data_IF_994924847599
#
_entry.id   IF_994924847599
#
_cell.length_a   1.000
_cell.length_b   1.000
_cell.length_c   1.000
_cell.angle_alpha   90.00
_cell.angle_beta   90.00
_cell.angle_gamma   90.00
#
_symmetry.space_group_name_H-M   'P 1'
#
loop_
_entity.id
_entity.type
_entity.pdbx_description
1 polymer ?
#
# COMPACT_ATOMS: atom_id res chain seq x y z
N UNK A 1 22.31 -6.18 27.38
CA UNK A 1 21.38 -5.56 27.18
C UNK A 1 21.75 -5.13 25.78
N UNK A 2 21.48 -5.85 24.43
CA UNK A 2 22.00 -5.22 23.20
C UNK A 2 20.47 -6.40 21.94
N UNK A 3 19.58 -5.67 21.73
CA UNK A 3 18.91 -5.64 20.82
C UNK A 3 19.44 -5.95 19.68
N UNK A 4 19.94 -6.77 18.82
CA UNK A 4 20.38 -7.10 17.44
C UNK A 4 18.84 -7.23 16.16
N UNK A 5 18.54 -6.57 15.26
CA UNK A 5 17.86 -6.41 14.61
C UNK A 5 18.43 -7.68 13.40
N UNK A 6 17.99 -8.62 13.66
CA UNK A 6 18.38 -10.13 13.16
C UNK A 6 17.42 -11.18 13.19
N UNK A 7 16.15 -10.70 13.04
CA UNK A 7 15.04 -12.28 12.87
C UNK A 7 14.27 -11.78 12.05
N UNK A 8 15.00 -11.79 10.58
CA UNK A 8 14.40 -12.06 9.21
C UNK A 8 15.04 -13.05 8.71
N UNK A 9 14.25 -14.50 7.92
CA UNK A 9 14.64 -15.24 7.49
C UNK A 9 13.58 -16.35 7.44
N UNK A 10 12.45 -16.63 6.84
CA UNK A 10 11.83 -18.08 6.85
C UNK A 10 10.33 -17.75 6.19
N UNK A 11 10.15 -17.21 4.50
CA UNK A 11 9.48 -18.03 4.27
C UNK A 11 9.68 -18.97 2.85
N UNK A 12 9.21 -19.71 3.22
CA UNK A 12 10.49 -21.16 2.28
C UNK A 12 9.49 -20.29 0.72
N UNK A 13 11.29 -20.65 0.19
CA UNK A 13 10.67 -20.80 -1.51
C UNK A 13 9.94 -20.80 -2.11
N UNK A 14 8.94 -19.91 -2.60
CA UNK A 14 7.88 -19.96 -3.84
C UNK A 14 8.97 -21.29 -4.60
N UNK A 15 8.32 -21.47 -5.70
CA UNK A 15 8.92 -22.60 -6.63
C UNK A 15 9.09 -21.87 -8.31
N UNK A 16 10.66 -21.36 -8.30
CA UNK A 16 10.68 -20.53 -9.43
C UNK A 16 10.78 -21.50 -10.55
N UNK A 17 9.33 -20.86 -10.97
CA UNK A 17 9.10 -21.32 -12.87
C UNK A 17 9.94 -19.90 -13.07
N UNK A 18 11.23 -20.09 -14.44
CA UNK A 18 11.50 -19.17 -15.53
C UNK A 18 10.24 -18.77 -15.96
N UNK A 19 9.61 -17.77 -15.56
CA UNK A 19 8.25 -16.86 -16.22
C UNK A 19 8.92 -15.46 -16.25
N UNK A 20 9.42 -15.15 -17.24
CA UNK A 20 8.90 -13.69 -17.95
C UNK A 20 8.68 -12.88 -17.24
N UNK A 21 8.81 -11.66 -16.16
CA UNK A 21 8.70 -10.47 -16.31
C UNK A 21 7.96 -9.72 -17.25
N UNK A 22 7.05 -10.08 -17.66
CA UNK A 22 5.91 -9.41 -18.89
C UNK A 22 5.38 -8.10 -18.19
N UNK A 23 5.60 -6.98 -18.11
CA UNK A 23 5.22 -6.21 -17.57
C UNK A 23 3.35 -6.33 -17.99
N UNK A 24 2.82 -6.50 -16.86
CA UNK A 24 1.98 -6.34 -16.63
C UNK A 24 1.04 -5.57 -17.05
N UNK A 25 0.00 -5.35 -18.00
CA UNK A 25 -0.74 -4.14 -18.42
C UNK A 25 -1.62 -3.74 -17.06
N UNK A 26 -1.42 -2.26 -16.54
CA UNK A 26 -1.90 -2.28 -16.02
C UNK A 26 -3.00 -1.06 -15.97
N UNK A 27 -4.33 -2.65 -16.05
CA UNK A 27 -5.70 -2.06 -16.38
C UNK A 27 -7.05 -1.87 -15.34
N UNK A 28 -7.46 -0.93 -15.14
CA UNK A 28 -8.29 -0.77 -13.91
C UNK A 28 -8.45 0.59 -13.81
N UNK A 29 -9.56 1.41 -13.16
CA UNK A 29 -10.05 2.74 -12.68
C UNK A 29 -9.59 3.55 -13.34
N UNK A 30 -10.28 4.86 -13.27
CA UNK A 30 -9.76 6.27 -13.90
C UNK A 30 -8.97 6.80 -12.72
N UNK A 31 -7.78 7.21 -13.40
CA UNK A 31 -6.36 8.21 -12.41
C UNK A 31 -7.05 9.43 -12.82
N UNK A 32 -7.22 10.38 -11.46
CA UNK A 32 -7.80 11.51 -11.28
C UNK A 32 -6.29 12.19 -10.97
N UNK A 33 -5.27 12.04 -10.49
CA UNK A 33 -3.77 12.70 -10.52
C UNK A 33 -2.28 11.36 -10.41
N UNK A 34 -1.41 11.91 -11.29
CA UNK A 34 0.02 11.38 -11.12
C UNK A 34 0.70 12.50 -10.51
N UNK A 35 1.49 11.59 -9.78
CA UNK A 35 2.47 12.66 -9.09
C UNK A 35 3.87 11.70 -9.51
N UNK A 36 4.56 12.71 -9.98
CA UNK A 36 5.78 11.94 -10.81
C UNK A 36 6.73 12.19 -10.08
N UNK A 37 7.61 11.59 -8.99
CA UNK A 37 9.31 11.51 -8.98
C UNK A 37 10.44 11.66 -9.73
N UNK A 38 10.87 12.48 -9.92
CA UNK A 38 11.86 12.34 -10.74
C UNK A 38 13.57 11.78 -9.83
N UNK A 39 13.95 11.18 -10.33
CA UNK A 39 15.18 9.80 -9.90
C UNK A 39 16.43 11.21 -10.69
N UNK A 40 17.51 12.01 -10.36
CA UNK A 40 18.43 12.92 -11.41
C UNK A 40 19.56 12.10 -11.87
N UNK A 41 19.40 10.51 -11.49
CA UNK A 41 20.89 9.78 -11.95
C UNK A 41 19.98 8.62 -12.98
N UNK A 42 18.90 8.71 -13.31
CA UNK A 42 18.18 7.56 -13.70
C UNK A 42 17.01 7.96 -14.55
N UNK A 43 16.66 7.38 -15.98
CA UNK A 43 15.54 7.59 -16.73
C UNK A 43 14.39 6.70 -16.55
N UNK A 44 14.14 6.83 -15.21
CA UNK A 44 13.31 5.58 -14.13
C UNK A 44 12.41 6.53 -13.54
N UNK A 45 11.18 6.80 -14.30
CA UNK A 45 10.34 7.74 -13.53
C UNK A 45 9.64 6.85 -12.43
N UNK A 46 9.73 7.49 -11.20
CA UNK A 46 8.71 6.59 -10.21
C UNK A 46 7.45 7.41 -9.96
N UNK A 47 6.17 6.80 -10.29
CA UNK A 47 4.98 7.62 -10.16
C UNK A 47 3.89 6.98 -8.95
N UNK A 48 3.50 8.44 -8.42
CA UNK A 48 2.23 7.91 -7.63
C UNK A 48 0.61 8.24 -8.33
N UNK A 49 -0.13 7.22 -8.44
CA UNK A 49 -1.57 7.78 -8.90
C UNK A 49 -2.37 7.51 -8.13
N UNK A 50 -3.49 8.45 -7.85
CA UNK A 50 -4.88 8.85 -7.40
C UNK A 50 -5.66 7.96 -8.49
N UNK A 51 -6.39 7.11 -7.49
CA UNK A 51 -7.29 6.01 -8.57
C UNK A 51 -8.40 5.74 -8.06
N UNK A 52 -9.82 6.30 -8.80
CA UNK A 52 -10.67 5.76 -8.63
C UNK A 52 -11.00 4.38 -9.13
N UNK A 53 -11.07 3.16 -8.24
CA UNK A 53 -11.76 2.16 -8.48
C UNK A 53 -11.92 0.64 -7.45
N UNK A 54 -12.36 -0.19 -7.80
CA UNK A 54 -12.19 -1.37 -6.84
C UNK A 54 -10.67 -2.15 -6.13
N UNK A 55 -10.32 -1.88 -5.62
CA UNK A 55 -8.70 -2.28 -4.96
C UNK A 55 -8.65 -3.85 -5.40
N UNK A 56 -9.74 -4.43 -5.13
CA UNK A 56 -9.60 -5.55 -5.32
C UNK A 56 -9.51 -6.01 -6.79
N UNK A 57 -9.80 -5.27 -7.88
CA UNK A 57 -9.58 -5.07 -9.04
C UNK A 57 -8.00 -4.90 -9.85
N UNK A 58 -7.57 -4.15 -8.88
CA UNK A 58 -6.66 -4.05 -9.54
C UNK A 58 -4.90 -5.16 -9.57
N UNK A 59 -4.58 -4.76 -11.26
CA UNK A 59 -3.41 -5.86 -11.16
C UNK A 59 -2.44 -5.03 -11.14
N UNK A 60 -1.61 -5.34 -10.27
CA UNK A 60 -0.75 -4.80 -9.50
C UNK A 60 0.23 -5.90 -9.07
N UNK A 61 1.49 -5.96 -8.53
CA UNK A 61 2.34 -6.95 -8.33
C UNK A 61 1.97 -7.18 -7.21
N UNK A 62 1.59 -6.02 -6.22
CA UNK A 62 1.26 -6.50 -4.70
C UNK A 62 -0.04 -5.77 -4.59
N UNK A 63 -0.81 -6.16 -3.31
CA UNK A 63 -2.24 -5.41 -3.22
C UNK A 63 -2.09 -4.85 -1.53
N UNK A 64 -2.29 -4.08 -0.93
CA UNK A 64 -1.89 -3.42 0.83
C UNK A 64 -3.52 -3.79 1.12
N UNK A 65 -4.19 -4.60 1.98
CA UNK A 65 -5.25 -4.55 3.02
C UNK A 65 -5.20 -3.62 3.91
N UNK A 66 -5.93 -2.84 4.23
CA UNK A 66 -5.99 -2.27 5.53
C UNK A 66 -6.58 -2.96 6.41
N UNK A 67 -5.73 -3.85 7.39
CA UNK A 67 -5.93 -4.54 8.20
C UNK A 67 -6.09 -3.97 9.93
N UNK A 68 -6.46 -4.98 10.70
CA UNK A 68 -6.29 -4.57 12.00
C UNK A 68 -5.29 -5.73 12.42
N UNK A 69 -4.84 -5.54 14.01
CA UNK A 69 -3.40 -6.09 14.66
C UNK A 69 -4.01 -7.79 14.63
N UNK A 70 -5.52 -8.31 14.94
CA UNK A 70 -5.42 -9.93 14.65
C UNK A 70 -5.94 -10.24 12.94
N UNK A 71 -5.88 -9.48 12.18
CA UNK A 71 -5.74 -9.97 10.50
C UNK A 71 -7.33 -10.46 10.46
N UNK A 72 -8.16 -9.74 11.22
CA UNK A 72 -9.57 -10.73 11.40
C UNK A 72 -10.56 -10.20 10.29
N UNK A 73 -11.29 -10.35 8.81
CA UNK A 73 -11.20 -9.28 7.64
C UNK A 73 -12.61 -9.44 7.93
N UNK A 74 -13.61 -8.90 8.57
CA UNK A 74 -14.79 -8.73 8.52
C UNK A 74 -15.76 -8.07 7.88
N UNK A 75 -14.85 -6.84 7.37
CA UNK A 75 -15.76 -5.51 6.81
C UNK A 75 -15.02 -4.69 6.08
N UNK A 76 -15.21 -3.38 5.48
CA UNK A 76 -14.62 -2.56 5.11
C UNK A 76 -14.01 -3.41 3.54
N UNK A 77 -12.85 -2.54 3.14
CA UNK A 77 -12.09 -3.33 2.15
C UNK A 77 -11.76 -4.51 2.39
N UNK A 78 -10.99 -4.90 3.78
CA UNK A 78 -10.59 -6.29 4.71
C UNK A 78 -11.53 -7.24 4.00
N UNK A 79 -12.89 -7.15 4.34
CA UNK A 79 -14.59 -8.01 3.62
C UNK A 79 -14.20 -8.14 2.65
N UNK A 80 -14.05 -6.87 1.88
CA UNK A 80 -14.18 -6.88 0.10
C UNK A 80 -12.58 -7.95 -0.35
N UNK A 81 -11.64 -7.81 0.32
CA UNK A 81 -10.55 -8.56 0.17
C UNK A 81 -10.54 -10.32 0.30
N UNK A 82 -11.35 -10.54 1.25
CA UNK A 82 -11.58 -12.25 1.50
C UNK A 82 -13.01 -12.41 0.36
N UNK A 83 -14.06 -11.45 0.86
CA UNK A 83 -14.81 -11.79 -0.68
C UNK A 83 -14.30 -12.26 -1.48
N UNK A 84 -13.86 -11.51 -2.02
CA UNK A 84 -12.94 -11.01 -4.11
C UNK A 84 -11.98 -12.37 -4.23
N UNK A 85 -11.36 -12.35 -2.57
CA UNK A 85 -9.99 -13.54 -3.28
C UNK A 85 -10.24 -14.66 -2.52
N UNK A 86 -11.13 -14.81 -1.64
CA UNK A 86 -11.39 -16.02 -0.98
C UNK A 86 -10.58 -16.27 0.33
N UNK A 87 -11.63 -17.38 0.84
CA UNK A 87 -11.35 -17.87 2.59
C UNK A 87 -9.88 -17.74 3.13
N UNK A 88 -9.47 -18.38 1.88
CA UNK A 88 -7.98 -18.66 2.13
C UNK A 88 -7.19 -17.69 2.79
N UNK A 89 -7.17 -16.70 2.09
CA UNK A 89 -6.60 -15.28 3.12
C UNK A 89 -6.63 -15.30 4.83
N UNK A 90 -8.20 -15.31 4.85
CA UNK A 90 -8.65 -15.37 6.06
C UNK A 90 -7.74 -16.77 7.02
N UNK A 91 -7.92 -17.66 6.23
CA UNK A 91 -7.15 -18.97 6.80
C UNK A 91 -5.84 -18.99 6.96
N UNK A 92 -5.01 -18.30 6.15
CA UNK A 92 -3.46 -17.98 6.12
C UNK A 92 -3.29 -16.78 7.10
N UNK A 93 -4.38 -15.79 7.01
CA UNK A 93 -3.98 -14.86 8.39
C UNK A 93 -4.17 -15.15 9.88
N UNK A 94 -5.34 -16.55 10.06
CA UNK A 94 -5.53 -17.19 11.41
C UNK A 94 -4.45 -17.90 11.72
N UNK A 95 -3.40 -18.80 10.58
CA UNK A 95 -2.71 -19.55 10.87
C UNK A 95 -1.19 -18.19 11.13
N UNK A 96 -1.07 -17.13 10.66
CA UNK A 96 -0.08 -16.69 10.53
C UNK A 96 -0.10 -15.96 12.26
N UNK A 97 -1.27 -15.16 12.73
CA UNK A 97 -1.66 -15.01 14.06
C UNK A 97 -1.86 -16.10 14.73
N UNK A 98 -1.37 -16.89 14.81
CA UNK A 98 -1.67 -17.95 15.85
C UNK A 98 -0.13 -18.64 16.09
N UNK A 99 0.62 -18.11 15.02
CA UNK A 99 2.45 -18.76 14.78
C UNK A 99 2.54 -17.42 15.73
N UNK A 100 2.80 -16.06 15.22
CA UNK A 100 3.63 -15.37 15.44
C UNK A 100 2.78 -14.20 16.34
N UNK A 101 1.65 -13.91 17.33
CA UNK A 101 0.69 -13.61 17.72
C UNK A 101 0.06 -12.15 16.86
N UNK A 102 -0.64 -11.03 17.53
CA UNK A 102 -0.93 -10.18 16.69
C UNK A 102 -0.18 -9.04 16.26
N UNK A 103 -0.04 -8.22 15.23
CA UNK A 103 1.07 -7.37 15.00
C UNK A 103 0.48 -5.66 14.98
N UNK A 104 1.47 -5.18 16.26
CA UNK A 104 1.86 -4.06 16.51
C UNK A 104 1.46 -2.93 14.56
N UNK A 105 0.45 -1.97 15.33
CA UNK A 105 0.01 -0.96 14.86
C UNK A 105 1.50 -0.12 14.02
N UNK A 106 1.60 0.21 12.41
CA UNK A 106 2.35 0.26 11.71
C UNK A 106 3.32 -1.06 11.33
N UNK A 107 2.62 -2.05 11.65
CA UNK A 107 3.42 -3.41 10.92
C UNK A 107 2.84 -3.46 9.51
N UNK A 108 3.09 -4.69 8.82
CA UNK A 108 2.92 -5.83 8.60
C UNK A 108 2.64 -7.19 8.19
N UNK A 109 1.80 -7.91 7.68
CA UNK A 109 2.01 -9.07 7.46
C UNK A 109 2.02 -9.41 6.21
N UNK A 110 2.42 -10.75 5.63
CA UNK A 110 2.01 -10.45 4.04
C UNK A 110 1.21 -12.04 4.20
N UNK A 111 0.42 -12.50 3.37
CA UNK A 111 -0.51 -13.79 2.81
C UNK A 111 -0.55 -13.85 1.53
N UNK A 112 -0.61 -15.28 0.85
CA UNK A 112 -1.20 -15.05 -0.63
C UNK A 112 -2.47 -14.60 -1.18
N UNK A 113 -2.50 -14.11 -2.15
CA UNK A 113 -3.56 -13.22 -2.60
C UNK A 113 -5.12 -13.71 -2.85
N UNK A 114 -5.07 -15.24 -2.45
CA UNK A 114 -6.04 -16.17 -3.32
C UNK A 114 -6.42 -16.21 -4.37
N UNK A 115 -7.62 -15.18 -4.88
CA UNK A 115 -8.01 -15.34 -6.42
C UNK A 115 -7.92 -13.78 -6.93
N UNK A 116 -7.48 -12.68 -5.75
CA UNK A 116 -7.21 -11.75 -6.61
C UNK A 116 -5.99 -10.94 -7.22
N UNK A 117 -5.98 -10.27 -8.47
CA UNK A 117 -5.03 -10.19 -9.83
C UNK A 117 -3.84 -9.87 -8.99
N UNK A 118 -2.78 -10.05 -8.19
CA UNK A 118 -1.73 -9.69 -7.83
C UNK A 118 -0.90 -10.91 -7.76
N UNK A 119 0.43 -10.61 -6.80
CA UNK A 119 1.72 -12.14 -6.91
C UNK A 119 1.71 -11.81 -5.26
N UNK A 120 0.94 -11.05 -3.96
CA UNK A 120 0.90 -10.99 -3.12
C UNK A 120 0.38 -10.03 -2.54
N UNK A 121 -0.24 -10.62 -1.21
CA UNK A 121 -1.57 -9.25 -0.16
C UNK A 121 -0.72 -9.34 0.85
N UNK A 122 -0.63 -7.54 1.02
CA UNK A 122 0.27 -6.99 2.05
C UNK A 122 -0.88 -6.63 3.15
N UNK A 123 -0.77 -7.21 4.32
CA UNK A 123 -1.59 -6.49 5.54
C UNK A 123 -0.85 -5.42 6.16
N UNK A 124 -1.75 -4.09 6.21
CA UNK A 124 -1.23 -3.21 6.58
C UNK A 124 -1.76 -2.84 8.37
N UNK A 125 -1.50 -3.06 8.95
CA UNK A 125 -1.94 -2.16 10.46
C UNK A 125 -2.17 -0.80 10.86
N UNK A 126 -2.77 -0.62 10.43
CA UNK A 126 -3.43 1.10 10.58
C UNK A 126 -3.89 1.25 12.04
N UNK A 127 -3.34 3.11 12.67
CA UNK A 127 -3.96 2.75 13.88
C UNK A 127 -5.25 3.13 14.00
N UNK A 128 -6.50 3.39 14.60
CA UNK A 128 -7.20 3.36 15.18
C UNK A 128 -7.51 5.26 15.71
N UNK A 129 -7.94 6.19 14.98
CA UNK A 129 -7.99 7.33 15.17
C UNK A 129 -8.26 7.73 16.64
N UNK A 130 -8.05 8.24 17.62
CA UNK A 130 -8.14 8.60 19.02
C UNK A 130 -7.80 9.92 19.23
N UNK A 131 -7.61 11.17 17.96
CA UNK A 131 -7.78 12.38 18.21
C UNK A 131 -6.38 12.76 17.39
N UNK A 132 -5.16 11.98 17.43
CA UNK A 132 -4.03 12.17 16.94
C UNK A 132 -3.10 12.45 18.01
N UNK A 133 -3.26 12.10 19.33
CA UNK A 133 -2.24 12.56 20.32
C UNK A 133 -1.53 11.11 20.58
N UNK A 134 -1.77 10.06 19.92
CA UNK A 134 -1.29 8.86 20.37
C UNK A 134 -0.63 8.51 19.43
N UNK A 135 0.68 9.15 18.47
CA UNK A 135 1.40 8.29 17.52
C UNK A 135 0.63 7.89 16.42
N UNK A 136 -0.74 8.42 16.60
CA UNK A 136 -1.34 7.82 15.04
C UNK A 136 -0.95 8.11 13.55
N UNK A 137 -0.29 9.08 13.29
CA UNK A 137 0.08 9.52 12.13
C UNK A 137 1.86 8.77 12.07
N UNK A 138 2.61 8.64 13.06
CA UNK A 138 3.80 7.83 12.62
C UNK A 138 3.45 6.66 12.00
N UNK A 139 2.44 6.29 13.06
CA UNK A 139 2.11 4.50 13.13
C UNK A 139 1.51 4.16 10.94
N UNK A 140 0.83 5.48 11.02
CA UNK A 140 0.28 5.29 9.80
C UNK A 140 1.42 5.70 8.72
N UNK A 141 1.94 6.43 8.93
CA UNK A 141 3.33 6.30 8.03
C UNK A 141 3.82 5.36 7.70
N UNK A 142 4.75 4.59 9.30
CA UNK A 142 5.00 3.08 9.51
C UNK A 142 4.64 2.18 8.65
N UNK A 143 2.78 2.17 8.60
CA UNK A 143 2.05 1.13 8.01
C UNK A 143 2.25 1.39 6.28
N UNK A 144 2.63 2.28 5.97
CA UNK A 144 2.68 2.39 4.43
C UNK A 144 4.16 2.21 3.82
N UNK A 145 5.10 2.65 4.79
CA UNK A 145 6.53 2.88 4.53
C UNK A 145 6.72 1.17 4.58
N UNK A 146 6.47 0.68 5.39
CA UNK A 146 6.77 -0.98 5.76
C UNK A 146 6.25 -1.71 4.49
N UNK A 147 5.25 -1.20 3.83
CA UNK A 147 4.55 -2.40 2.61
C UNK A 147 5.11 -1.98 1.95
N UNK A 148 5.65 -0.85 1.18
CA UNK A 148 6.60 -0.32 0.21
C UNK A 148 8.04 -0.88 0.74
N UNK A 149 8.90 -1.00 1.43
CA UNK A 149 10.20 -1.87 2.19
C UNK A 149 9.75 -3.11 1.50
N UNK A 150 8.51 -3.82 2.21
CA UNK A 150 8.40 -5.05 1.34
C UNK A 150 8.42 -5.32 0.08
N UNK A 151 7.57 -4.68 -0.79
CA UNK A 151 7.31 -4.73 -2.01
C UNK A 151 8.92 -4.65 -2.65
N UNK A 152 9.96 -3.97 -2.56
CA UNK A 152 11.11 -3.65 -3.10
C UNK A 152 11.99 -5.07 -2.40
N UNK A 153 11.77 -5.54 -0.63
CA UNK A 153 12.50 -6.82 -0.59
C UNK A 153 12.33 -7.46 -1.81
N UNK A 154 11.04 -8.01 -2.53
CA UNK A 154 10.58 -9.08 -3.15
C UNK A 154 11.11 -8.42 -4.72
N UNK A 155 11.59 -7.15 -4.82
CA UNK A 155 11.91 -6.77 -6.42
C UNK A 155 10.58 -6.28 -7.12
N UNK A 156 9.22 -6.40 -6.74
CA UNK A 156 7.79 -5.55 -7.23
C UNK A 156 7.91 -4.52 -7.68
N UNK A 157 7.45 -4.22 -8.84
CA UNK A 157 7.41 -3.00 -9.50
C UNK A 157 6.24 -2.02 -8.70
N UNK A 158 5.10 -2.99 -8.64
CA UNK A 158 3.49 -1.94 -8.48
C UNK A 158 3.13 -2.45 -7.53
N UNK A 159 1.98 -1.38 -6.74
CA UNK A 159 1.54 -1.42 -5.65
C UNK A 159 0.16 -0.88 -5.81
N UNK A 160 -0.58 -1.45 -5.00
CA UNK A 160 -2.21 -0.55 -4.78
C UNK A 160 -2.39 -0.52 -3.20
N UNK A 161 -2.56 0.63 -2.92
CA UNK A 161 -2.64 1.06 -1.59
C UNK A 161 -4.36 1.61 -1.21
N UNK A 162 -4.96 1.31 -0.69
CA UNK A 162 -6.24 2.27 -0.33
C UNK A 162 -5.95 3.02 0.93
N UNK A 163 -6.51 4.14 1.00
CA UNK A 163 -6.68 5.17 2.51
C UNK A 163 -6.95 4.42 4.00
N UNK A 164 -5.82 4.20 3.96
CA UNK A 164 -5.40 2.90 5.20
C UNK A 164 -5.70 3.42 6.61
N UNK A 165 -6.78 2.86 7.55
CA UNK A 165 -7.07 3.90 8.69
C UNK A 165 -8.63 4.92 8.56
N UNK A 166 -8.77 5.71 7.28
CA UNK A 166 -9.61 6.20 6.95
C UNK A 166 -10.66 5.62 6.72
N UNK A 167 -11.26 4.77 6.57
CA UNK A 167 -12.85 3.84 6.53
C UNK A 167 -13.55 3.67 8.05
N UNK A 168 -13.53 2.45 8.79
CA UNK A 168 -13.93 1.91 10.26
C UNK A 168 -12.77 2.07 10.86
N UNK A 169 -11.87 3.28 10.88
CA UNK A 169 -10.71 3.15 11.58
C UNK A 169 -10.94 4.78 12.20
N UNK A 170 -11.71 5.90 11.15
CA UNK A 170 -11.94 7.11 11.49
C UNK A 170 -11.09 8.40 11.53
N UNK A 171 -9.82 7.90 10.70
CA UNK A 171 -8.91 8.57 10.52
C UNK A 171 -9.07 9.33 9.92
N UNK A 172 -9.04 10.79 10.22
CA UNK A 172 -9.52 11.81 8.91
C UNK A 172 -8.58 12.04 7.38
N UNK A 173 -10.08 11.83 6.11
CA UNK A 173 -8.93 11.39 4.87
C UNK A 173 -8.12 12.49 4.69
N UNK A 174 -7.99 13.50 4.56
CA UNK A 174 -7.07 14.39 4.23
C UNK A 174 -6.28 14.71 5.10
N UNK A 175 -5.90 14.16 6.43
CA UNK A 175 -4.70 13.97 7.13
C UNK A 175 -4.14 12.75 6.50
N UNK A 176 -4.67 11.59 6.19
CA UNK A 176 -4.48 10.21 5.81
C UNK A 176 -3.54 10.58 4.18
N UNK A 177 -4.21 11.12 3.82
CA UNK A 177 -3.91 10.98 1.97
C UNK A 177 -2.41 11.60 2.44
N UNK A 178 -2.14 13.17 3.11
CA UNK A 178 -1.03 13.85 3.21
C UNK A 178 0.20 12.49 3.63
N UNK A 179 0.13 11.94 4.92
CA UNK A 179 0.50 11.12 5.43
C UNK A 179 1.32 9.76 4.66
N UNK A 180 -0.08 9.03 3.55
CA UNK A 180 0.33 8.17 2.54
C UNK A 180 1.45 8.82 1.71
N UNK A 181 1.21 10.07 0.91
CA UNK A 181 1.74 10.68 0.07
C UNK A 181 3.59 10.85 0.64
N UNK A 182 3.34 11.45 1.80
CA UNK A 182 4.88 11.74 2.42
C UNK A 182 5.46 10.70 2.71
N UNK A 183 4.67 9.51 3.04
CA UNK A 183 5.49 7.99 3.13
C UNK A 183 6.24 7.43 1.94
N UNK A 184 5.55 7.69 0.82
CA UNK A 184 5.90 7.15 -0.26
C UNK A 184 6.65 7.93 -1.25
N UNK A 185 6.98 9.32 -0.66
CA UNK A 185 8.10 10.20 -1.25
C UNK A 185 9.30 9.96 -0.65
N UNK A 186 8.97 9.74 0.95
CA UNK A 186 10.06 9.45 2.01
C UNK A 186 11.42 8.14 1.24
N UNK A 187 10.23 7.35 1.14
CA UNK A 187 10.78 6.23 0.65
C UNK A 187 11.43 6.04 -0.82
N UNK A 188 10.76 6.93 -1.48
CA UNK A 188 11.81 6.95 -3.29
C UNK A 188 12.50 7.86 -2.80
N UNK A 189 12.75 8.94 -2.17
CA UNK A 189 14.32 9.71 -1.80
C UNK A 189 15.01 8.61 -0.56
N UNK A 190 14.70 7.63 0.04
CA UNK A 190 15.49 6.80 0.68
C UNK A 190 16.08 5.58 -0.22
N UNK A 191 15.35 5.53 -0.83
CA UNK A 191 15.54 4.05 -1.85
C UNK A 191 15.21 4.27 -3.58
N UNK A 192 16.52 4.89 -4.02
CA UNK A 192 16.18 5.50 -5.40
C UNK A 192 16.38 4.67 -6.57
N UNK A 193 16.92 3.33 -6.14
CA UNK A 193 17.00 1.87 -6.29
C UNK A 193 16.15 1.46 -6.39
N UNK A 194 14.87 1.69 -5.65
CA UNK A 194 13.90 0.75 -5.63
C UNK A 194 13.25 0.04 -7.08
N UNK A 195 12.76 -0.75 -6.69
CA UNK A 195 12.13 -1.99 -8.13
C UNK A 195 10.88 -1.48 -7.83
N UNK A 196 10.13 -0.70 -7.07
CA UNK A 196 8.67 0.19 -6.71
C UNK A 196 8.83 1.01 -7.98
N UNK A 197 8.31 1.15 -8.88
CA UNK A 197 8.17 2.20 -9.87
C UNK A 197 6.80 3.23 -10.26
N UNK A 198 5.38 2.48 -9.81
CA UNK A 198 4.27 2.91 -8.68
C UNK A 198 3.49 2.09 -7.95
N UNK A 199 3.12 3.53 -7.44
CA UNK A 199 2.04 3.09 -6.12
C UNK A 199 0.69 3.69 -6.71
N UNK A 200 -0.31 2.95 -6.44
CA UNK A 200 -1.74 3.63 -6.66
C UNK A 200 -2.56 4.05 -5.63
N UNK A 201 -2.69 4.78 -5.14
CA UNK A 201 -3.75 5.01 -3.95
C UNK A 201 -4.83 4.98 -4.45
N UNK A 202 -5.47 3.72 -4.04
CA UNK A 202 -6.87 3.45 -4.81
C UNK A 202 -7.99 3.37 -3.81
N UNK A 203 -9.09 4.45 -4.37
CA UNK A 203 -10.02 4.20 -3.75
C UNK A 203 -11.23 4.02 -4.10
N UNK A 204 -12.42 3.88 -3.93
CA UNK A 204 -13.86 3.37 -4.36
C UNK A 204 -14.67 4.33 -4.52
N UNK A 205 -15.14 5.38 -3.67
CA UNK A 205 -15.74 6.40 -3.40
C UNK A 205 -15.01 7.80 -3.79
N UNK A 206 -15.68 8.45 -4.92
CA UNK A 206 -15.36 9.57 -5.15
C UNK A 206 -15.04 11.08 -4.02
N UNK A 207 -15.86 11.10 -2.95
CA UNK A 207 -15.42 12.10 -2.31
C UNK A 207 -14.40 11.63 -1.66
N UNK A 208 -13.44 10.11 -1.58
CA UNK A 208 -12.05 10.30 -0.74
C UNK A 208 -10.86 10.68 -1.83
N UNK A 209 -11.34 10.11 -3.30
CA UNK A 209 -10.41 10.04 -4.47
C UNK A 209 -10.52 11.79 -4.37
N UNK A 210 -11.54 12.22 -4.49
CA UNK A 210 -11.06 14.37 -4.50
C UNK A 210 -10.28 14.99 -3.97
N UNK A 211 -10.23 13.86 -2.39
CA UNK A 211 -8.97 14.52 -1.33
C UNK A 211 -8.61 14.06 -0.89
N UNK A 212 -8.07 12.59 -2.04
CA UNK A 212 -6.77 12.24 -2.39
C UNK A 212 -6.01 13.02 -3.55
N UNK A 213 -6.69 13.66 -4.49
CA UNK A 213 -6.66 14.37 -5.66
C UNK A 213 -6.28 16.26 -4.93
N UNK A 214 -6.80 16.32 -4.31
CA UNK A 214 -6.25 17.51 -3.75
C UNK A 214 -4.49 17.82 -2.63
N UNK A 215 -5.07 16.79 -1.94
CA UNK A 215 -3.65 16.24 -1.73
C UNK A 215 -2.19 15.77 -2.83
N UNK A 216 -2.93 15.44 -3.79
CA UNK A 216 -2.06 15.85 -4.64
C UNK A 216 -1.43 16.70 -5.05
N UNK A 217 -2.41 17.56 -5.53
CA UNK A 217 -2.07 18.68 -6.25
C UNK A 217 -1.06 19.87 -5.25
N UNK A 218 -1.24 19.91 -3.85
CA UNK A 218 -0.33 20.35 -3.06
C UNK A 218 1.15 20.29 -3.05
N UNK A 219 1.61 18.65 -3.59
CA UNK A 219 2.74 18.71 -3.80
C UNK A 219 3.78 19.10 -4.90
N UNK A 220 2.85 20.00 -5.30
CA UNK A 220 3.82 20.14 -6.75
C UNK A 220 4.59 21.53 -6.18
N UNK A 221 4.45 21.66 -5.32
CA UNK A 221 5.66 22.98 -4.72
C UNK A 221 6.98 22.11 -4.46
N UNK A 222 6.89 20.93 -4.49
CA UNK A 222 8.38 20.31 -4.28
C UNK A 222 9.33 20.09 -5.41
N UNK A 223 10.04 20.49 -5.54
CA UNK A 223 11.31 20.39 -6.39
C UNK A 223 11.74 19.28 -7.10
N UNK A 224 11.50 18.52 -6.81
CA UNK A 224 11.27 16.72 -7.35
C UNK A 224 10.57 16.37 -7.87
N UNK A 225 9.24 16.83 -7.50
CA UNK A 225 7.92 16.33 -7.96
C UNK A 225 7.54 17.09 -9.48
N UNK A 226 6.67 16.37 -9.68
CA UNK A 226 6.06 16.91 -10.75
C UNK A 226 4.40 16.59 -11.24
N UNK A 227 3.52 16.96 -10.78
CA UNK A 227 1.66 16.57 -10.71
C UNK A 227 0.82 17.03 -12.26
N UNK A 228 0.69 15.78 -12.42
CA UNK A 228 -0.55 16.16 -13.67
C UNK A 228 -2.09 15.51 -13.03
N UNK A 229 -2.47 16.28 -12.91
CA UNK A 229 -4.16 16.22 -12.74
C UNK A 229 -5.05 15.59 -13.62
N UNK A 230 -5.93 14.75 -13.56
CA UNK A 230 -6.69 14.02 -14.75
C UNK A 230 -7.82 15.03 -15.05
N UNK A 231 -8.28 14.86 -16.34
CA UNK A 231 -9.35 15.42 -16.54
C UNK A 231 -11.00 15.09 -15.53
N UNK A 232 -11.38 16.14 -14.72
CA UNK A 232 -12.94 16.09 -13.87
C UNK A 232 -13.77 15.39 -15.67
N UNK A 233 -14.29 13.83 -15.26
CA UNK A 233 -15.59 13.31 -15.94
C UNK A 233 -16.44 13.93 -15.54
#
# INVERSE_FOLDING_TARGET
MLFSSAHWYLVRAVNRGNGSYLARCLTGGTVHATVIFNVPDKNVTKKIEVVQNDLTKENVDAIVNAANSWLKHGGGVAGAIVKNGGDQIQNESDEYVAKYGPIKTGGIAVTRPGSLPCSILIHAVGPVWMGGQKDEDSSLHSAMYNSLSECHSRLLSSVAVPAISSGIFGFPKARCAKILFSAVLEFFRAEPKSSVNLVRLTNFDKPTVEIFKDAAADLNEEPDIRVELGQAS
#
